data_IF_707266498299
#
_entry.id   IF_707266498299
#
_cell.length_a   1.000
_cell.length_b   1.000
_cell.length_c   1.000
_cell.angle_alpha   90.00
_cell.angle_beta   90.00
_cell.angle_gamma   90.00
#
_symmetry.space_group_name_H-M   'P 1'
#
loop_
_entity.id
_entity.type
_entity.pdbx_description
1 polymer ?
#
# COMPACT_ATOMS: atom_id res chain seq x y z
N UNK A 1 3.25 3.22 1.58
CA UNK A 1 3.16 3.01 0.36
C UNK A 1 2.61 3.51 -0.63
N UNK A 2 3.24 4.25 -1.92
CA UNK A 2 2.17 5.28 -2.18
C UNK A 2 1.77 4.19 -3.80
N UNK A 3 -0.06 4.57 -3.42
CA UNK A 3 -0.59 4.03 -4.96
C UNK A 3 -0.74 5.03 -6.00
N UNK A 4 -0.71 6.02 -5.94
CA UNK A 4 -1.37 7.24 -6.63
C UNK A 4 -0.27 7.13 -7.67
N UNK A 5 -0.60 7.75 -8.72
CA UNK A 5 -0.03 8.06 -9.94
C UNK A 5 0.19 9.87 -9.58
N UNK A 6 1.76 10.36 -10.36
CA UNK A 6 1.89 11.61 -9.87
C UNK A 6 1.12 12.85 -10.14
N UNK A 7 0.01 12.66 -11.39
CA UNK A 7 -1.11 13.62 -11.99
C UNK A 7 -1.89 13.98 -11.03
N UNK A 8 -2.46 12.55 -10.21
CA UNK A 8 -3.32 12.66 -9.07
C UNK A 8 -2.73 13.52 -7.75
N UNK A 9 -1.41 13.72 -7.48
CA UNK A 9 -0.96 14.42 -6.49
C UNK A 9 -0.71 15.35 -6.52
N UNK A 10 -0.19 15.61 -7.74
CA UNK A 10 0.15 17.18 -8.15
C UNK A 10 -1.33 17.68 -8.15
N UNK A 11 -2.28 17.51 -8.62
CA UNK A 11 -3.52 17.76 -8.84
C UNK A 11 -4.53 18.34 -7.38
N UNK A 12 -4.26 17.25 -6.56
CA UNK A 12 -5.17 16.97 -5.39
C UNK A 12 -4.47 18.16 -4.39
N UNK A 13 -2.92 18.10 -4.15
CA UNK A 13 -1.98 18.07 -3.41
C UNK A 13 -2.17 16.42 -2.08
N UNK A 14 -2.71 15.48 -2.70
CA UNK A 14 -2.69 14.36 -1.63
C UNK A 14 -2.42 13.22 -2.46
N UNK A 15 -2.02 11.96 -1.35
CA UNK A 15 -0.99 10.63 -1.79
C UNK A 15 -2.58 9.68 -1.93
N UNK A 16 -2.66 8.83 -2.20
CA UNK A 16 -3.31 7.58 -2.48
C UNK A 16 -2.44 6.77 -1.73
N UNK A 17 -2.32 5.82 -0.63
CA UNK A 17 -1.54 5.39 0.49
C UNK A 17 -2.58 3.85 0.78
N UNK A 18 -1.58 2.80 0.60
CA UNK A 18 -2.06 2.01 1.60
C UNK A 18 -0.69 1.81 2.52
N UNK A 19 -1.14 0.80 3.76
CA UNK A 19 -0.61 0.71 5.09
C UNK A 19 0.22 -0.15 5.20
N UNK A 20 1.74 0.05 5.35
CA UNK A 20 2.89 -0.77 5.54
C UNK A 20 2.88 -1.39 7.21
N UNK A 21 2.90 -2.27 7.62
CA UNK A 21 3.03 -2.77 8.78
C UNK A 21 3.32 -4.21 9.34
N UNK A 22 3.90 -4.88 10.71
CA UNK A 22 4.18 -5.75 11.07
C UNK A 22 3.27 -6.90 10.95
N UNK A 23 2.16 -6.51 11.09
CA UNK A 23 0.92 -7.39 10.93
C UNK A 23 0.80 -8.45 12.18
N UNK A 24 1.49 -7.92 13.48
CA UNK A 24 1.42 -8.81 14.74
C UNK A 24 1.04 -9.52 15.26
N UNK A 25 -0.38 -9.09 15.10
CA UNK A 25 -1.81 -9.36 15.84
C UNK A 25 -2.76 -9.70 15.19
N UNK A 26 -2.64 -9.63 13.59
CA UNK A 26 -3.34 -9.52 12.63
C UNK A 26 -3.38 -10.10 11.07
N UNK A 27 -3.57 -10.92 10.44
CA UNK A 27 -3.51 -11.21 9.20
C UNK A 27 -4.70 -10.67 8.23
N UNK A 28 -4.72 -9.98 7.09
CA UNK A 28 -5.84 -9.62 6.34
C UNK A 28 -6.08 -11.22 5.13
N UNK A 29 -6.32 -11.68 4.19
CA UNK A 29 -6.59 -12.71 3.28
C UNK A 29 -5.70 -11.50 1.80
N UNK A 30 -5.78 -10.73 1.88
CA UNK A 30 -5.14 -9.88 0.75
C UNK A 30 -3.74 -9.27 0.99
N UNK A 31 -3.46 -9.43 2.38
CA UNK A 31 -1.87 -8.72 2.88
C UNK A 31 -1.13 -9.20 1.78
N UNK A 32 -0.25 -8.22 1.60
CA UNK A 32 1.18 -8.98 0.60
C UNK A 32 2.56 -9.20 1.67
N UNK A 33 3.40 -10.14 1.80
CA UNK A 33 4.19 -9.86 2.37
C UNK A 33 5.74 -9.29 1.80
N UNK A 34 5.99 -8.91 2.27
CA UNK A 34 7.30 -8.15 1.55
C UNK A 34 8.50 -8.82 1.62
N UNK A 35 8.56 -9.04 0.75
CA UNK A 35 9.91 -10.19 0.39
C UNK A 35 11.30 -9.36 0.64
N UNK A 36 11.36 -8.49 -0.22
CA UNK A 36 13.04 -7.50 -0.35
C UNK A 36 12.61 -6.55 0.72
N UNK A 37 13.10 -6.69 2.31
CA UNK A 37 13.51 -5.94 3.32
C UNK A 37 14.02 -4.70 3.24
N UNK A 38 15.50 -5.18 2.35
CA UNK A 38 16.54 -4.28 1.91
C UNK A 38 16.38 -3.08 1.25
N UNK A 39 15.50 -3.65 0.13
CA UNK A 39 15.00 -2.41 -0.97
C UNK A 39 14.06 -1.74 -0.10
N UNK A 40 13.20 -2.44 0.42
CA UNK A 40 12.11 -1.49 0.84
C UNK A 40 12.87 -0.92 1.85
N UNK A 41 13.66 -0.90 2.57
CA UNK A 41 14.19 0.20 3.89
C UNK A 41 13.75 -0.41 5.05
N UNK A 42 12.83 -1.83 5.11
CA UNK A 42 12.66 -2.22 6.37
C UNK A 42 13.75 -3.06 7.07
N UNK A 43 14.09 -2.86 8.48
CA UNK A 43 14.69 -3.27 9.30
C UNK A 43 14.07 -5.05 9.83
N UNK A 44 12.41 -4.91 9.87
CA UNK A 44 11.92 -6.07 10.11
C UNK A 44 10.66 -7.13 9.10
N UNK A 45 10.44 -7.91 9.14
CA UNK A 45 9.38 -8.55 8.47
C UNK A 45 7.89 -7.49 8.65
N UNK A 46 7.54 -6.94 7.58
CA UNK A 46 6.23 -6.02 7.52
C UNK A 46 5.39 -6.79 5.95
N UNK A 47 4.08 -6.18 6.15
CA UNK A 47 3.27 -7.01 4.78
C UNK A 47 3.03 -5.17 4.26
N UNK A 48 2.52 -5.19 3.35
CA UNK A 48 1.87 -4.11 2.73
C UNK A 48 0.22 -4.48 3.11
N UNK A 49 -0.82 -3.91 3.29
CA UNK A 49 -2.09 -4.35 3.33
C UNK A 49 -3.01 -2.80 2.98
N UNK A 50 -3.70 -3.26 2.10
CA UNK A 50 -4.46 -2.59 1.75
C UNK A 50 -5.90 -1.70 2.50
N UNK A 51 -5.37 -0.94 3.40
CA UNK A 51 -6.28 -0.19 4.17
C UNK A 51 -5.75 1.15 3.48
N UNK A 52 -6.64 1.62 2.66
CA UNK A 52 -6.42 2.63 1.85
C UNK A 52 -6.86 3.81 1.83
N UNK A 53 -5.76 4.85 2.17
CA UNK A 53 -6.70 6.44 2.21
C UNK A 53 -5.76 7.09 1.56
N UNK A 54 -5.96 8.10 1.77
CA UNK A 54 -5.55 9.92 1.09
C UNK A 54 -4.81 10.34 2.55
N UNK A 55 -3.78 11.02 2.12
CA UNK A 55 -2.75 11.63 3.14
C UNK A 55 -2.36 12.87 2.06
N UNK A 56 -2.43 14.25 3.02
CA UNK A 56 -1.87 15.37 2.61
C UNK A 56 -0.01 15.26 2.11
N UNK A 57 0.53 15.75 0.77
CA UNK A 57 1.40 15.65 1.18
C UNK A 57 2.45 16.69 1.73
N UNK A 58 1.53 17.75 2.72
CA UNK A 58 2.86 18.27 3.47
C UNK A 58 3.28 17.60 4.72
N UNK A 59 2.26 16.31 5.45
CA UNK A 59 2.87 15.34 6.55
C UNK A 59 3.99 14.23 5.59
N UNK A 60 4.56 14.59 4.82
CA UNK A 60 5.32 13.21 4.14
C UNK A 60 6.47 14.35 4.61
N UNK A 61 7.50 12.88 5.79
CA UNK A 61 9.02 13.46 6.52
C UNK A 61 9.87 12.80 5.55
N UNK A 62 10.08 11.82 4.78
CA UNK A 62 10.68 11.35 3.74
C UNK A 62 10.63 10.17 2.89
N UNK A 63 11.45 9.40 2.20
CA UNK A 63 10.87 7.60 2.22
C UNK A 63 11.75 6.87 2.85
N UNK A 64 11.84 5.32 3.06
CA UNK A 64 12.64 4.48 3.16
C UNK A 64 13.21 3.69 2.42
N UNK A 65 12.65 3.40 0.91
CA UNK A 65 13.12 2.64 0.47
C UNK A 65 11.94 2.58 -0.53
N UNK A 66 11.88 1.56 -1.56
CA UNK A 66 11.40 1.12 -2.69
C UNK A 66 10.86 -0.68 -2.66
N UNK A 67 9.81 -0.43 -2.94
CA UNK A 67 9.79 -2.00 -3.77
C UNK A 67 10.51 -2.78 -4.44
N UNK A 68 10.58 -3.92 -4.82
CA UNK A 68 11.33 -4.44 -5.27
C UNK A 68 10.22 -5.07 -6.47
N UNK A 69 11.08 -5.48 -7.66
CA UNK A 69 10.37 -6.32 -9.13
C UNK A 69 8.98 -7.28 -8.47
N UNK A 70 9.53 -7.75 -7.96
CA UNK A 70 8.43 -9.15 -7.22
C UNK A 70 7.60 -8.56 -6.18
N UNK A 71 8.18 -7.99 -5.32
CA UNK A 71 7.05 -7.02 -4.42
C UNK A 71 6.03 -6.05 -4.85
N UNK A 72 6.36 -5.33 -6.07
CA UNK A 72 5.76 -4.27 -6.64
C UNK A 72 4.92 -5.39 -7.74
N UNK A 73 4.90 -6.54 -8.27
CA UNK A 73 4.46 -7.48 -9.01
C UNK A 73 3.08 -8.23 -7.74
N UNK A 74 3.45 -8.82 -7.42
CA UNK A 74 2.67 -9.32 -6.05
C UNK A 74 1.42 -7.96 -5.91
N UNK A 75 1.56 -7.12 -4.84
CA UNK A 75 1.16 -6.01 -4.64
C UNK A 75 0.03 -5.42 -5.28
N UNK A 76 0.18 -5.43 -7.51
CA UNK A 76 -0.39 -5.40 -7.97
C UNK A 76 -1.94 -6.15 -8.08
N UNK A 77 -1.08 -7.02 -8.20
CA UNK A 77 -2.07 -8.41 -8.12
C UNK A 77 -2.69 -8.22 -7.23
N UNK A 78 -2.63 -8.28 -5.59
CA UNK A 78 -3.29 -8.07 -4.44
C UNK A 78 -4.21 -7.06 -4.52
N UNK A 79 -4.26 -6.09 -5.06
CA UNK A 79 -4.79 -4.86 -5.08
C UNK A 79 -5.74 -5.00 -6.11
N UNK A 80 -6.18 -5.53 -7.07
CA UNK A 80 -6.72 -6.13 -8.33
C UNK A 80 -7.83 -7.37 -7.56
N UNK A 81 -7.43 -7.93 -6.59
CA UNK A 81 -8.61 -8.83 -5.01
C UNK A 81 -9.53 -7.42 -4.92
N UNK A 82 -8.86 -6.30 -4.44
CA UNK A 82 -9.39 -5.21 -3.33
C UNK A 82 -10.55 -3.80 -4.03
N UNK A 83 -9.63 -3.92 -4.82
CA UNK A 83 -10.21 -2.46 -5.38
C UNK A 83 -10.84 -2.87 -6.78
N UNK A 84 -12.62 -3.00 -6.62
CA UNK A 84 -13.70 -3.12 -7.87
C UNK A 84 -13.88 -2.14 -7.82
N UNK A 85 -15.23 -1.58 -8.78
CA UNK A 85 -16.90 -1.32 -8.61
C UNK A 85 -17.36 -2.19 -8.48
N UNK A 86 -17.50 -2.17 -6.82
CA UNK A 86 -19.00 -2.97 -6.29
C UNK A 86 -20.47 -2.71 -6.77
N UNK A 87 -21.02 -3.69 -7.50
CA UNK A 87 -22.38 -3.00 -7.48
C UNK A 87 -23.29 -3.84 -6.77
N UNK A 88 -22.98 -4.31 -5.64
CA UNK A 88 -23.81 -4.82 -4.43
C UNK A 88 -23.19 -3.94 -3.19
N UNK A 89 -24.45 -3.51 -2.45
CA UNK A 89 -24.01 -3.18 -1.13
C UNK A 89 -23.41 -4.12 -0.08
N UNK A 90 -22.55 -3.33 0.23
CA UNK A 90 -21.63 -3.63 1.06
C UNK A 90 -22.37 -4.92 2.29
N UNK A 91 -23.10 -6.19 2.34
CA UNK A 91 -23.68 -6.63 3.52
C UNK A 91 -23.02 -6.31 5.23
N UNK A 92 -23.95 -6.25 6.18
CA UNK A 92 -23.57 -5.51 7.19
C UNK A 92 -22.51 -6.69 8.34
#
# INVERSE_FOLDING_TARGET
>A
MVLSKPAFQEQSGHLLLAMVTSARNSQWPTDWQIKDLQAAGLAQPCVIRFKVFTLDQSLLMGSLGALSEVDQQGVQSRLLDVVALSHADPKP
#
